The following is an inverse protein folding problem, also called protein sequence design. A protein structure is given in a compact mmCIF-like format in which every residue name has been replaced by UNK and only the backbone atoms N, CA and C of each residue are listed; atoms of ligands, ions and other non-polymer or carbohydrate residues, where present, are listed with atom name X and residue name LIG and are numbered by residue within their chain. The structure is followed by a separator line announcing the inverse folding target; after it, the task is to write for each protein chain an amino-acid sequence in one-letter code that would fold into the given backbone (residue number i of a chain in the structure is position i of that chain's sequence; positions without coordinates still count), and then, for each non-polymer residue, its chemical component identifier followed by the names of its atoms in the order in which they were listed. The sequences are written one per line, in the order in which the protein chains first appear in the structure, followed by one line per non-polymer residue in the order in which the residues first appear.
data_IF_316068494795
#
_entry.id   IF_316068494795
#
_cell.length_a   1.000
_cell.length_b   1.000
_cell.length_c   1.000
_cell.angle_alpha   90.00
_cell.angle_beta   90.00
_cell.angle_gamma   90.00
#
_symmetry.space_group_name_H-M   'P 1'
#
loop_
_entity.id
_entity.type
_entity.pdbx_description
1 polymer ?
#
# COMPACT_ATOMS: atom_id res chain seq x y z
N UNK A 1 -31.77 -2.54 -12.73
CA UNK A 1 -32.48 -3.01 -11.63
C UNK A 1 -32.51 -4.70 -12.03
N UNK A 2 -32.07 -5.37 -11.41
CA UNK A 2 -32.34 -7.18 -11.31
C UNK A 2 -33.05 -7.59 -10.72
N UNK A 3 -33.78 -8.33 -11.51
CA UNK A 3 -35.07 -9.06 -10.43
C UNK A 3 -34.58 -10.90 -10.46
N UNK A 4 -34.93 -11.70 -9.55
CA UNK A 4 -34.20 -12.97 -9.69
C UNK A 4 -35.94 -14.11 -9.63
N UNK A 5 -35.78 -15.20 -9.83
CA UNK A 5 -36.82 -15.68 -10.00
C UNK A 5 -37.51 -16.22 -8.73
N UNK A 6 -37.22 -15.38 -7.79
CA UNK A 6 -37.59 -15.78 -6.18
C UNK A 6 -38.54 -14.11 -6.12
N UNK A 7 -38.52 -13.75 -6.96
CA UNK A 7 -39.31 -12.09 -6.63
C UNK A 7 -37.97 -11.11 -6.21
N UNK A 8 -37.00 -11.21 -6.03
CA UNK A 8 -36.12 -10.02 -4.96
C UNK A 8 -35.77 -9.59 -6.29
N UNK A 9 -35.22 -8.58 -6.03
CA UNK A 9 -34.75 -7.34 -7.10
C UNK A 9 -33.30 -7.09 -6.65
N UNK A 10 -32.56 -6.12 -7.02
CA UNK A 10 -31.56 -6.05 -6.59
C UNK A 10 -30.76 -4.70 -7.26
N UNK A 11 -30.41 -3.84 -7.27
CA UNK A 11 -29.84 -2.67 -7.92
C UNK A 11 -29.11 -2.87 -8.94
N UNK A 12 -28.18 -2.18 -10.07
CA UNK A 12 -27.69 -1.76 -10.94
C UNK A 12 -26.37 -2.12 -10.10
N UNK A 13 -25.41 -2.83 -10.97
CA UNK A 13 -23.90 -3.02 -10.09
C UNK A 13 -23.13 -2.30 -11.16
N UNK A 14 -23.94 -1.46 -11.88
CA UNK A 14 -22.56 -0.58 -13.24
C UNK A 14 -21.69 0.41 -12.53
N UNK A 15 -22.21 1.15 -11.57
CA UNK A 15 -21.16 1.86 -10.41
C UNK A 15 -20.43 1.34 -9.43
N UNK A 16 -20.85 -0.07 -9.26
CA UNK A 16 -19.97 -0.70 -7.81
C UNK A 16 -18.86 -1.53 -7.87
N UNK A 17 -18.35 -1.30 -7.27
CA UNK A 17 -16.78 -1.85 -7.03
C UNK A 17 -17.23 -3.15 -6.65
N UNK A 18 -16.75 -4.26 -8.00
CA UNK A 18 -16.64 -5.63 -8.08
C UNK A 18 -15.43 -6.15 -7.32
N UNK A 19 -14.71 -5.94 -6.25
CA UNK A 19 -13.96 -6.46 -5.25
C UNK A 19 -13.42 -8.02 -5.57
N UNK A 20 -14.24 -9.33 -5.59
CA UNK A 20 -14.37 -10.58 -6.08
C UNK A 20 -14.09 -10.43 -7.31
N UNK A 21 -14.29 -9.80 -7.99
CA UNK A 21 -13.99 -10.03 -9.65
C UNK A 21 -12.25 -9.35 -9.61
N UNK A 22 -12.15 -7.81 -9.03
CA UNK A 22 -10.89 -7.49 -9.37
C UNK A 22 -9.53 -7.90 -8.41
N UNK A 23 -9.83 -9.12 -7.30
CA UNK A 23 -9.35 -9.77 -6.43
C UNK A 23 -9.29 -11.49 -6.68
N UNK A 24 -8.17 -11.71 -6.67
CA UNK A 24 -7.82 -13.27 -6.43
C UNK A 24 -7.85 -13.39 -4.91
N UNK A 25 -8.60 -14.60 -4.67
CA UNK A 25 -8.53 -14.69 -3.43
C UNK A 25 -7.01 -15.75 -2.69
N UNK A 26 -6.90 -16.40 -3.91
CA UNK A 26 -5.42 -17.37 -3.88
C UNK A 26 -4.15 -16.50 -3.18
N UNK A 27 -4.18 -15.22 -4.26
CA UNK A 27 -3.35 -14.14 -3.82
C UNK A 27 -3.30 -13.47 -2.87
N UNK A 28 -4.94 -13.19 -2.49
CA UNK A 28 -4.70 -12.47 -1.31
C UNK A 28 -4.87 -13.65 -0.13
N UNK A 29 -5.16 -14.98 -0.08
CA UNK A 29 -4.91 -15.46 1.07
C UNK A 29 -3.38 -15.80 1.31
N UNK A 30 -2.57 -15.68 0.03
CA UNK A 30 -0.75 -16.01 0.35
C UNK A 30 -0.01 -14.46 0.87
N UNK A 31 -1.04 -13.44 0.43
CA UNK A 31 -0.71 -11.96 0.62
C UNK A 31 -0.83 -11.84 2.64
N UNK A 32 -2.12 -12.65 2.80
CA UNK A 32 -2.53 -12.16 4.86
C UNK A 32 -1.26 -13.11 5.08
N UNK A 33 -0.96 -14.65 4.78
CA UNK A 33 0.21 -16.04 4.94
C UNK A 33 1.31 -14.86 5.34
N UNK A 34 1.66 -13.76 4.53
CA UNK A 34 3.12 -12.98 4.26
C UNK A 34 3.26 -11.97 5.27
N UNK A 35 1.74 -11.29 5.20
CA UNK A 35 1.85 -10.31 6.54
C UNK A 35 1.67 -11.17 8.00
N UNK A 36 1.32 -12.15 8.34
CA UNK A 36 1.39 -12.81 9.61
C UNK A 36 2.55 -13.54 9.77
N UNK A 37 3.20 -14.08 8.72
CA UNK A 37 4.44 -14.20 9.35
C UNK A 37 5.82 -12.55 9.72
N UNK A 38 5.45 -11.53 9.04
CA UNK A 38 5.85 -10.55 9.21
C UNK A 38 5.79 -9.60 10.27
N UNK A 39 4.09 -9.50 10.89
CA UNK A 39 3.77 -9.46 12.21
C UNK A 39 4.83 -9.97 13.66
N UNK A 40 5.57 -10.60 13.11
CA UNK A 40 6.32 -11.57 14.91
C UNK A 40 7.86 -11.03 14.67
N UNK A 41 8.23 -10.09 15.69
CA UNK A 41 9.27 -9.51 15.97
C UNK A 41 10.25 -10.39 16.10
N UNK A 42 11.55 -9.96 15.84
CA UNK A 42 12.66 -10.77 15.95
C UNK A 42 12.91 -10.97 17.48
N UNK A 43 12.60 -10.51 18.74
CA UNK A 43 12.05 -10.11 19.82
C UNK A 43 10.85 -11.71 20.44
N UNK A 44 10.02 -12.02 19.26
CA UNK A 44 8.99 -13.21 18.96
C UNK A 44 7.81 -12.20 19.55
N UNK A 45 7.91 -10.79 20.01
CA UNK A 45 6.38 -10.17 20.01
C UNK A 45 5.71 -9.88 18.48
N UNK A 46 4.28 -9.89 19.17
CA UNK A 46 3.16 -9.74 18.37
C UNK A 46 2.73 -8.48 17.84
N UNK A 47 2.76 -7.85 16.56
CA UNK A 47 2.00 -6.69 16.43
C UNK A 47 1.04 -7.13 15.80
N UNK A 48 0.18 -5.95 16.25
CA UNK A 48 -1.32 -6.03 15.97
C UNK A 48 -1.37 -5.68 13.84
N UNK A 49 -2.51 -6.51 13.75
CA UNK A 49 -2.08 -7.00 12.01
C UNK A 49 -2.03 -5.74 11.17
N UNK A 50 -2.70 -4.47 11.68
CA UNK A 50 -3.06 -3.22 11.26
C UNK A 50 -2.06 -2.26 11.15
N UNK A 51 -0.93 -2.67 12.28
CA UNK A 51 0.11 -1.59 12.37
C UNK A 51 0.77 -0.86 11.56
N UNK A 52 1.37 -1.32 10.23
CA UNK A 52 1.59 -0.96 9.35
C UNK A 52 0.91 0.47 8.81
N UNK A 53 -0.69 0.96 9.52
CA UNK A 53 -1.42 1.70 8.59
C UNK A 53 -1.26 2.97 9.36
N UNK A 54 -0.50 2.60 10.64
CA UNK A 54 0.25 3.94 11.23
C UNK A 54 1.08 4.68 10.13
N UNK A 55 1.49 4.20 9.68
CA UNK A 55 2.29 5.24 8.58
C UNK A 55 3.45 4.72 8.57
N UNK A 56 4.51 4.46 7.33
CA UNK A 56 5.43 4.65 7.58
C UNK A 56 5.78 5.70 6.23
N UNK A 57 7.42 6.40 5.95
CA UNK A 57 8.00 7.23 5.37
C UNK A 57 7.81 6.86 3.58
N UNK A 58 7.38 7.55 2.84
CA UNK A 58 7.29 7.31 1.67
C UNK A 58 8.61 6.83 1.00
N UNK A 59 9.67 7.49 0.84
CA UNK A 59 10.79 7.54 0.97
C UNK A 59 11.38 5.95 1.59
N UNK A 60 11.10 5.73 2.60
CA UNK A 60 11.20 4.20 2.73
C UNK A 60 10.13 2.71 2.19
N UNK A 61 9.42 3.52 2.14
CA UNK A 61 7.91 2.71 0.98
C UNK A 61 9.07 2.32 -0.20
N UNK A 62 9.39 3.13 -1.00
CA UNK A 62 9.95 3.59 -2.20
C UNK A 62 11.33 2.70 -2.28
N UNK A 63 12.16 2.66 -1.29
CA UNK A 63 13.70 2.25 -1.41
C UNK A 63 13.14 0.71 -0.92
N UNK A 64 12.19 0.35 -0.20
CA UNK A 64 12.03 -1.01 0.03
C UNK A 64 10.95 -1.92 -1.36
N UNK A 65 10.10 -1.15 -1.82
CA UNK A 65 9.32 -1.51 -2.69
C UNK A 65 10.96 -1.98 -4.37
N UNK A 66 11.69 -1.05 -4.18
CA UNK A 66 12.50 -1.21 -5.70
C UNK A 66 13.60 -2.61 -5.03
N UNK A 67 13.43 -2.77 -4.17
CA UNK A 67 14.82 -3.75 -3.60
C UNK A 67 13.78 -4.85 -3.91
N UNK A 68 13.20 -5.06 -3.31
CA UNK A 68 11.74 -6.65 -3.82
C UNK A 68 11.15 -6.30 -5.12
N UNK A 69 11.23 -5.42 -6.02
CA UNK A 69 10.97 -5.46 -7.58
C UNK A 69 12.35 -6.04 -8.01
N UNK A 70 13.35 -5.59 -7.52
CA UNK A 70 14.38 -6.04 -8.10
C UNK A 70 14.61 -7.97 -7.56
N UNK A 71 14.08 -8.10 -6.55
CA UNK A 71 14.37 -9.64 -5.84
C UNK A 71 13.40 -10.21 -6.86
N UNK A 72 12.02 -9.99 -7.25
CA UNK A 72 10.88 -10.29 -8.43
C UNK A 72 11.55 -10.45 -9.85
N UNK A 73 12.27 -9.28 -10.59
CA UNK A 73 12.93 -9.45 -11.55
C UNK A 73 14.29 -10.52 -11.85
N UNK A 74 14.88 -10.75 -10.89
CA UNK A 74 15.74 -11.59 -10.67
C UNK A 74 15.38 -13.10 -10.84
N UNK A 75 14.57 -13.02 -9.48
CA UNK A 75 14.14 -15.00 -9.68
C UNK A 75 13.46 -14.96 -10.91
N UNK A 76 12.72 -14.17 -11.60
CA UNK A 76 11.55 -14.45 -12.93
C UNK A 76 12.65 -14.87 -13.83
N UNK A 77 13.88 -13.90 -13.64
CA UNK A 77 14.85 -14.19 -15.25
C UNK A 77 15.70 -15.26 -15.19
N UNK A 78 16.20 -16.19 -13.21
CA UNK A 78 16.53 -16.75 -13.11
C UNK A 78 15.77 -18.26 -13.35
N UNK A 79 14.27 -18.25 -12.83
CA UNK A 79 13.22 -19.25 -13.36
C UNK A 79 13.48 -19.47 -14.96
N UNK A 80 13.52 -18.50 -15.78
CA UNK A 80 13.48 -18.57 -17.30
C UNK A 80 15.02 -19.30 -17.96
N UNK A 81 16.13 -19.22 -17.47
CA UNK A 81 17.40 -19.31 -17.62
C UNK A 81 17.66 -20.50 -16.59
N UNK A 82 17.18 -20.99 -15.96
CA UNK A 82 17.17 -22.59 -15.09
C UNK A 82 18.52 -22.03 -14.41
N UNK A 83 19.23 -21.15 -14.07
CA UNK A 83 19.73 -20.18 -12.77
C UNK A 83 19.39 -20.44 -11.59
N UNK A 84 19.70 -20.95 -10.73
CA UNK A 84 18.69 -20.87 -9.10
C UNK A 84 19.56 -19.27 -8.44
N UNK A 85 18.91 -18.55 -8.16
CA UNK A 85 19.21 -17.41 -7.73
C UNK A 85 19.71 -17.54 -6.48
N UNK A 86 20.69 -16.39 -6.13
CA UNK A 86 21.06 -16.61 -4.81
C UNK A 86 20.49 -15.85 -4.22
N UNK A 87 19.13 -15.72 -3.99
CA UNK A 87 18.29 -14.84 -3.43
C UNK A 87 17.80 -15.77 -1.94
N UNK A 88 17.47 -14.91 -0.42
CA UNK A 88 16.92 -15.16 0.62
C UNK A 88 15.47 -15.34 0.68
N UNK A 89 15.21 -14.72 -0.46
CA UNK A 89 13.08 -14.19 -0.53
C UNK A 89 12.91 -14.94 -1.27
N UNK A 90 12.36 -15.78 -1.26
CA UNK A 90 11.21 -16.47 -2.37
C UNK A 90 10.22 -15.46 -3.62
N UNK A 91 9.91 -15.92 -4.60
CA UNK A 91 9.10 -14.99 -5.78
C UNK A 91 7.92 -14.53 -4.92
N UNK A 92 7.58 -15.60 -4.35
CA UNK A 92 5.72 -14.94 -3.38
C UNK A 92 6.18 -14.10 -2.52
N UNK A 93 7.34 -14.58 -1.81
CA UNK A 93 7.34 -13.55 -0.37
C UNK A 93 8.04 -11.96 -1.40
N UNK A 94 8.84 -12.19 -2.22
CA UNK A 94 8.87 -10.38 -2.68
C UNK A 94 7.80 -10.18 -3.41
N UNK A 95 7.07 -10.77 -3.98
CA UNK A 95 6.01 -10.43 -4.60
C UNK A 95 4.64 -9.68 -3.83
N UNK A 96 4.73 -10.26 -2.72
CA UNK A 96 3.61 -10.04 -1.64
C UNK A 96 4.49 -8.43 -0.84
N UNK A 97 5.65 -8.76 -0.81
CA UNK A 97 6.67 -7.34 -0.59
C UNK A 97 6.16 -6.53 -1.18
N UNK A 98 6.52 -6.34 -2.58
CA UNK A 98 6.03 -5.45 -3.51
C UNK A 98 4.71 -4.90 -3.60
N UNK A 99 3.47 -5.94 -3.15
CA UNK A 99 2.18 -5.46 -2.57
C UNK A 99 2.16 -4.73 -1.23
N UNK A 100 2.66 -5.06 -0.23
CA UNK A 100 2.81 -4.61 0.58
C UNK A 100 3.52 -2.90 1.00
N UNK A 101 4.59 -2.66 -0.31
CA UNK A 101 4.78 -1.44 -0.25
C UNK A 101 4.52 -0.38 -0.94
N UNK A 102 3.57 -1.37 -2.05
CA UNK A 102 2.64 -0.23 -2.94
C UNK A 102 1.27 -0.09 -2.38
N UNK A 103 0.73 -0.71 -1.34
CA UNK A 103 -0.22 -0.34 -1.11
C UNK A 103 0.42 0.44 0.51
N UNK A 104 0.46 0.36 1.47
CA UNK A 104 1.42 1.19 2.03
C UNK A 104 1.52 3.20 1.64
N UNK A 105 2.09 2.66 0.76
CA UNK A 105 2.00 4.17 -0.26
C UNK A 105 0.69 4.43 -0.60
N UNK A 106 0.13 3.67 -1.21
CA UNK A 106 -1.02 4.12 -1.84
C UNK A 106 -2.27 4.62 -0.28
N UNK A 107 -1.94 3.75 0.71
CA UNK A 107 -2.92 3.90 1.69
C UNK A 107 -2.44 5.54 2.91
N UNK A 108 -1.25 5.75 2.48
CA UNK A 108 -0.75 6.78 3.10
C UNK A 108 -1.44 8.30 1.98
N UNK A 109 -1.32 7.80 0.76
CA UNK A 109 -1.90 8.68 -0.20
C UNK A 109 -3.79 9.30 0.07
N UNK A 110 -3.96 7.97 0.00
CA UNK A 110 -5.57 8.26 0.43
C UNK A 110 -5.96 8.24 1.49
N UNK A 111 -5.67 8.33 2.81
CA UNK A 111 -5.63 8.67 4.11
C UNK A 111 -5.25 10.47 3.79
N UNK A 112 -4.41 10.83 3.39
CA UNK A 112 -3.88 12.24 2.98
C UNK A 112 -5.20 12.90 2.62
N UNK A 113 -5.83 12.46 1.31
CA UNK A 113 -7.34 12.78 0.59
C UNK A 113 -8.51 12.87 1.59
N UNK A 114 -8.06 11.47 1.93
CA UNK A 114 -9.66 11.98 3.22
C UNK A 114 -9.81 12.56 4.23
N UNK A 115 -8.46 12.70 5.13
CA UNK A 115 -8.16 14.16 5.98
C UNK A 115 -8.06 15.44 5.48
N UNK A 116 -7.78 15.75 4.28
CA UNK A 116 -7.29 17.37 3.38
C UNK A 116 -8.74 17.82 2.64
N UNK A 117 -9.69 16.58 2.35
CA UNK A 117 -10.56 17.01 1.33
C UNK A 117 -10.04 16.71 0.12
N UNK A 118 -11.63 16.61 -1.05
CA UNK A 118 -11.31 16.20 -2.57
C UNK A 118 -10.58 16.99 -3.22
N UNK A 119 -9.51 17.10 -3.39
CA UNK A 119 -8.43 17.70 -4.34
C UNK A 119 -7.11 17.87 -3.24
N UNK A 120 -6.99 17.51 -2.55
CA UNK A 120 -5.49 17.43 -1.91
C UNK A 120 -4.57 16.21 -2.51
N UNK A 121 -4.82 16.15 -3.93
CA UNK A 121 -3.60 15.35 -4.57
C UNK A 121 -2.56 15.83 -4.65
N UNK A 122 -1.21 15.62 -3.79
CA UNK A 122 -0.36 16.99 -3.57
C UNK A 122 -0.89 17.46 -4.45
N UNK A 123 -1.00 19.56 -3.20
CA UNK A 123 -0.07 20.56 -3.34
C UNK A 123 0.27 20.36 -5.01
N UNK A 124 0.01 21.27 -5.94
CA UNK A 124 0.06 20.92 -7.32
C UNK A 124 1.93 21.81 -6.70
N UNK A 125 2.80 20.58 -7.49
CA UNK A 125 4.04 20.89 -6.92
C UNK A 125 4.84 21.95 -7.22
N UNK A 126 4.16 22.93 -7.75
CA UNK A 126 4.35 24.32 -8.19
C UNK A 126 3.70 24.98 -7.45
N UNK A 127 3.21 25.22 -5.98
CA UNK A 127 3.09 26.45 -5.55
C UNK A 127 4.27 27.06 -5.02
N UNK A 128 4.44 27.95 -4.70
CA UNK A 128 5.21 28.95 -4.55
C UNK A 128 6.18 28.74 -3.10
N UNK A 129 4.89 27.87 -2.25
CA UNK A 129 5.14 27.43 -0.57
C UNK A 129 6.53 26.42 -0.79
N UNK A 130 6.16 25.35 -1.31
CA UNK A 130 7.04 24.50 -1.62
C UNK A 130 8.42 24.42 -2.68
N UNK A 131 8.27 25.63 -3.45
CA UNK A 131 9.24 25.58 -4.14
C UNK A 131 10.80 25.77 -3.06
N UNK A 132 11.66 24.58 -3.72
CA UNK A 132 12.84 24.73 -2.79
C UNK A 132 12.84 23.91 -1.93
N UNK A 133 11.57 23.24 -1.09
CA UNK A 133 11.40 22.27 -0.22
C UNK A 133 11.88 20.94 -1.20
N UNK A 134 12.86 20.19 -0.10
CA UNK A 134 12.60 18.87 -0.46
C UNK A 134 11.51 18.11 -0.16
N UNK A 135 11.75 16.75 -0.73
CA UNK A 135 10.34 15.76 -0.58
C UNK A 135 10.23 15.69 1.24
N UNK A 136 11.33 15.44 1.68
CA UNK A 136 11.26 15.41 3.02
C UNK A 136 10.57 17.01 4.23
N UNK A 137 10.99 17.53 3.81
CA UNK A 137 10.48 18.76 4.86
C UNK A 137 8.95 19.65 3.90
N UNK A 138 8.70 19.26 3.16
CA UNK A 138 7.33 19.16 2.99
C UNK A 138 6.61 18.43 3.74
N UNK A 139 6.88 17.07 3.47
CA UNK A 139 6.26 15.45 4.59
C UNK A 139 6.33 16.56 6.46
N UNK A 140 7.30 17.13 6.61
CA UNK A 140 7.72 17.42 7.64
C UNK A 140 6.25 18.62 7.82
N UNK A 141 6.70 19.81 7.03
CA UNK A 141 5.21 20.65 7.07
C UNK A 141 4.02 20.23 6.93
N UNK A 142 3.72 18.99 6.46
CA UNK A 142 2.04 18.90 6.00
C UNK A 142 2.13 18.00 7.49
N UNK A 143 3.05 17.51 8.20
CA UNK A 143 2.38 16.71 9.43
C UNK A 143 2.50 17.69 10.84
N UNK A 144 2.82 18.96 10.50
CA UNK A 144 2.93 19.99 11.37
C UNK A 144 1.78 20.81 11.58
N UNK A 145 1.41 20.84 10.66
CA UNK A 145 -0.45 21.49 9.96
C UNK A 145 -1.44 20.77 10.58
N UNK A 146 -1.70 19.59 10.58
CA UNK A 146 -2.34 18.43 11.19
C UNK A 146 -2.54 18.23 11.80
N UNK A 147 -1.36 18.47 13.21
CA UNK A 147 -1.26 18.63 14.54
C UNK A 147 -1.79 19.72 15.17
N UNK A 148 -1.52 20.98 14.39
CA UNK A 148 -2.03 21.91 15.33
C UNK A 148 -3.60 22.33 14.98
N UNK A 149 -4.21 21.43 13.88
CA UNK A 149 -5.59 21.56 13.84
C UNK A 149 -6.61 20.38 14.89
N UNK A 150 -5.95 19.76 15.61
CA UNK A 150 -6.36 18.53 16.81
C UNK A 150 -6.13 19.42 17.94
N UNK A 151 -4.92 20.38 18.28
CA UNK A 151 -4.61 21.26 19.17
C UNK A 151 -5.78 22.18 19.73
N UNK A 152 -6.54 22.48 18.61
CA UNK A 152 -8.01 23.52 18.72
C UNK A 152 -9.04 22.85 18.44
N UNK A 153 -9.46 21.61 18.69
CA UNK A 153 -10.58 21.11 19.16
C UNK A 153 -10.98 20.26 20.13
#
# INVERSE_FOLDING_TARGET
MRTFNTGATRGSEEDKLDYEGFISPLALKRYAEYLHKHRIQEDGNLRDSDNWQKGIPFSSYMKSLLRHVMNVWLNHRSHISGVIPLLDESMEDSLCAVIFNAQGYLHELEKEEILCGEGAKFPEMTDEIFSGMTFDERLYWLNNQVESKYEES
#
